data_IF_145026655197
#
_entry.id   IF_145026655197
#
_cell.length_a   1.000
_cell.length_b   1.000
_cell.length_c   1.000
_cell.angle_alpha   90.00
_cell.angle_beta   90.00
_cell.angle_gamma   90.00
#
_symmetry.space_group_name_H-M   'P 1'
#
loop_
_entity.id
_entity.type
_entity.pdbx_description
1 polymer ?
#
# COMPACT_ATOMS: atom_id res chain seq x y z
N UNK A 1 -0.56 -4.91 -22.77
CA UNK A 1 -1.19 -3.34 -22.56
C UNK A 1 -1.92 -2.61 -23.84
N UNK A 2 -3.31 -2.44 -23.21
CA UNK A 2 -3.79 -1.95 -24.90
C UNK A 2 -3.85 -0.50 -24.39
N UNK A 3 -4.28 0.48 -25.61
CA UNK A 3 -4.48 1.66 -25.51
C UNK A 3 -5.89 2.05 -24.17
N UNK A 4 -6.95 1.23 -24.66
CA UNK A 4 -7.80 1.46 -23.50
C UNK A 4 -7.30 1.26 -22.23
N UNK A 5 -6.43 0.48 -21.44
CA UNK A 5 -5.68 -0.11 -20.22
C UNK A 5 -5.11 1.13 -19.99
N UNK A 6 -4.02 1.87 -21.02
CA UNK A 6 -3.31 2.97 -20.63
C UNK A 6 -4.37 4.08 -20.03
N UNK A 7 -4.76 4.65 -20.74
CA UNK A 7 -6.13 5.48 -20.77
C UNK A 7 -6.70 5.89 -19.53
N UNK A 8 -6.89 4.30 -18.73
CA UNK A 8 -7.32 4.53 -17.64
C UNK A 8 -6.57 4.91 -16.13
N UNK A 9 -5.70 5.65 -16.55
CA UNK A 9 -4.07 6.16 -15.98
C UNK A 9 -4.50 7.31 -15.75
N UNK A 10 -5.14 7.89 -16.56
CA UNK A 10 -5.88 9.44 -17.12
C UNK A 10 -6.80 10.03 -16.01
N UNK A 11 -7.11 11.29 -16.16
CA UNK A 11 -8.57 11.93 -15.40
C UNK A 11 -9.35 11.67 -16.89
N UNK A 12 -10.62 11.60 -16.64
CA UNK A 12 -11.21 11.01 -17.60
C UNK A 12 -11.54 12.54 -18.29
N UNK A 13 -11.07 13.17 -18.09
CA UNK A 13 -11.34 14.45 -19.09
C UNK A 13 -9.99 14.41 -19.64
N UNK A 14 -8.94 14.41 -19.94
CA UNK A 14 -7.91 14.30 -20.76
C UNK A 14 -8.08 12.74 -21.37
N UNK A 15 -8.58 11.90 -21.19
CA UNK A 15 -8.52 10.87 -22.14
C UNK A 15 -9.06 11.22 -23.35
N UNK A 16 -9.91 11.72 -24.11
CA UNK A 16 -10.33 11.88 -25.15
C UNK A 16 -9.07 12.62 -26.07
N UNK A 17 -8.15 13.69 -25.68
CA UNK A 17 -7.11 14.25 -26.11
C UNK A 17 -6.28 13.05 -26.52
N UNK A 18 -5.79 12.44 -25.45
CA UNK A 18 -4.96 11.11 -25.74
C UNK A 18 -5.26 10.08 -26.44
N UNK A 19 -6.62 10.01 -26.46
CA UNK A 19 -7.03 8.70 -28.03
C UNK A 19 -6.66 9.81 -29.44
N UNK A 20 -7.73 10.86 -28.99
CA UNK A 20 -7.04 11.78 -30.93
C UNK A 20 -6.01 11.79 -31.75
N UNK A 21 -4.73 12.21 -30.39
CA UNK A 21 -3.39 11.81 -30.53
C UNK A 21 -2.64 10.62 -30.70
N UNK A 22 -3.03 9.86 -30.51
CA UNK A 22 -2.83 7.98 -30.94
C UNK A 22 -3.20 8.01 -32.27
N UNK A 23 -4.51 8.55 -32.16
CA UNK A 23 -5.14 8.02 -33.86
C UNK A 23 -4.54 8.66 -34.83
N UNK A 24 -4.49 10.25 -34.45
CA UNK A 24 -3.81 11.22 -35.70
C UNK A 24 -2.24 10.21 -35.93
N UNK A 25 -1.17 9.92 -34.92
CA UNK A 25 0.28 9.33 -34.75
C UNK A 25 -0.19 7.88 -35.80
N UNK A 26 -0.99 7.28 -35.68
CA UNK A 26 -1.43 6.17 -36.52
C UNK A 26 -1.78 6.36 -38.18
N UNK A 27 -2.68 7.12 -38.02
CA UNK A 27 -3.05 7.85 -39.73
C UNK A 27 -1.81 8.68 -40.45
N UNK A 28 -0.85 9.08 -39.60
CA UNK A 28 0.33 10.10 -40.29
C UNK A 28 1.03 9.19 -40.35
N UNK A 29 1.15 7.64 -41.33
CA UNK A 29 2.72 6.84 -41.29
C UNK A 29 3.95 7.67 -42.00
N UNK A 30 3.98 8.94 -42.20
CA UNK A 30 5.14 9.56 -42.58
C UNK A 30 5.02 11.05 -42.11
N UNK A 31 5.74 11.41 -40.91
CA UNK A 31 6.42 12.15 -40.93
C UNK A 31 6.72 12.02 -39.19
N UNK A 32 8.09 12.64 -38.71
CA UNK A 32 8.62 12.60 -37.43
C UNK A 32 8.25 13.85 -37.28
N UNK A 33 6.86 13.99 -35.53
CA UNK A 33 6.64 14.97 -35.41
C UNK A 33 6.96 14.85 -33.93
N UNK A 34 7.46 15.58 -33.40
CA UNK A 34 8.51 15.52 -31.62
C UNK A 34 6.87 16.19 -31.02
N UNK A 35 5.87 16.07 -30.16
CA UNK A 35 5.67 16.60 -29.22
C UNK A 35 4.71 15.91 -28.28
N UNK A 36 5.29 14.84 -27.12
CA UNK A 36 5.20 16.00 -25.93
C UNK A 36 6.86 15.83 -25.44
N UNK A 37 7.89 16.35 -25.58
CA UNK A 37 8.72 17.28 -24.95
C UNK A 37 7.82 18.28 -23.54
N UNK A 38 7.12 17.48 -23.01
CA UNK A 38 6.72 18.10 -21.58
C UNK A 38 7.71 17.94 -20.90
N UNK A 39 8.56 18.96 -20.76
CA UNK A 39 9.49 19.11 -19.71
C UNK A 39 11.17 18.10 -19.27
N UNK A 40 11.51 17.58 -20.70
CA UNK A 40 12.90 18.00 -20.79
C UNK A 40 14.11 19.38 -21.23
N UNK A 41 13.38 19.67 -20.62
CA UNK A 41 15.09 20.54 -20.98
C UNK A 41 16.13 19.95 -20.03
N UNK A 42 16.64 19.57 -21.20
CA UNK A 42 18.86 19.17 -20.51
C UNK A 42 18.92 17.90 -20.37
N UNK A 43 19.02 17.03 -21.40
CA UNK A 43 20.29 16.51 -22.05
C UNK A 43 21.41 16.98 -21.49
N UNK A 44 21.85 16.43 -20.25
CA UNK A 44 23.15 16.29 -19.84
C UNK A 44 23.40 17.78 -18.98
N UNK A 45 23.62 18.05 -17.73
CA UNK A 45 25.33 17.85 -16.54
C UNK A 45 24.68 19.48 -16.19
N UNK A 46 25.21 20.04 -15.10
CA UNK A 46 25.70 21.11 -14.44
C UNK A 46 24.60 21.85 -13.91
N UNK A 47 24.93 22.34 -12.26
CA UNK A 47 24.17 23.48 -11.82
C UNK A 47 22.27 23.26 -11.48
N UNK A 48 22.60 22.39 -10.22
CA UNK A 48 21.72 22.92 -9.00
C UNK A 48 20.16 23.25 -9.32
N UNK A 49 18.86 23.01 -10.15
CA UNK A 49 17.78 23.41 -10.60
C UNK A 49 16.88 22.04 -10.32
N UNK A 50 15.64 22.06 -9.67
CA UNK A 50 14.95 20.44 -9.84
C UNK A 50 14.68 20.50 -10.83
N UNK A 51 14.24 19.43 -11.27
CA UNK A 51 13.40 18.71 -12.16
C UNK A 51 11.96 18.84 -12.52
N UNK A 52 11.24 19.82 -12.20
CA UNK A 52 10.20 19.52 -12.49
C UNK A 52 9.22 18.44 -12.94
N UNK A 53 8.47 17.98 -12.95
CA UNK A 53 8.32 16.74 -14.16
C UNK A 53 6.36 16.66 -13.78
N UNK A 54 5.89 16.55 -14.72
CA UNK A 54 4.21 16.54 -15.12
C UNK A 54 4.09 14.95 -14.72
N UNK A 55 3.23 14.72 -13.62
CA UNK A 55 2.53 13.27 -13.32
C UNK A 55 1.48 12.98 -13.08
N UNK A 56 1.10 11.69 -13.16
CA UNK A 56 -0.33 11.29 -13.45
C UNK A 56 -0.53 10.79 -12.24
N UNK A 57 -0.54 11.37 -10.89
CA UNK A 57 -1.06 9.91 -10.01
C UNK A 57 -1.99 9.86 -9.93
N UNK A 58 -2.28 8.41 -9.52
CA UNK A 58 -3.64 7.54 -9.22
C UNK A 58 -3.32 7.11 -7.38
N UNK A 59 -4.24 7.97 -6.81
CA UNK A 59 -4.32 7.29 -5.46
C UNK A 59 -5.59 5.79 -5.25
N UNK A 60 -4.74 5.37 -5.04
CA UNK A 60 -6.21 4.15 -5.09
C UNK A 60 -6.08 3.71 -3.31
N UNK A 61 -7.50 2.72 -2.84
CA UNK A 61 -7.45 2.33 -1.74
C UNK A 61 -8.49 1.32 -2.36
N UNK A 62 -8.82 0.03 -1.31
CA UNK A 62 -9.56 -0.86 -1.45
C UNK A 62 -10.56 -1.01 -2.47
N UNK A 63 -11.76 0.18 -2.23
CA UNK A 63 -13.15 0.80 -2.72
C UNK A 63 -13.21 1.68 -3.59
N UNK A 64 -11.77 2.67 -3.88
CA UNK A 64 -11.85 3.70 -4.57
C UNK A 64 -10.56 4.18 -4.99
N UNK A 65 -10.45 4.83 -6.44
CA UNK A 65 -9.44 5.21 -7.01
C UNK A 65 -9.85 6.73 -7.26
N UNK A 66 -8.67 7.55 -7.20
CA UNK A 66 -8.79 9.04 -7.31
C UNK A 66 -7.45 8.68 -8.12
N UNK A 67 -7.53 9.97 -9.43
CA UNK A 67 -6.45 10.51 -10.23
C UNK A 67 -6.41 11.55 -10.44
N UNK A 68 -5.03 12.47 -10.63
CA UNK A 68 -4.69 13.67 -10.40
C UNK A 68 -2.99 14.06 -11.15
N UNK A 69 -3.39 14.94 -12.02
CA UNK A 69 -2.51 15.52 -12.64
C UNK A 69 -1.81 16.54 -12.10
N UNK A 70 -0.03 16.60 -11.63
CA UNK A 70 0.85 17.40 -10.74
C UNK A 70 1.67 17.46 -10.91
N UNK A 71 2.69 18.20 -10.79
CA UNK A 71 3.87 18.47 -11.19
C UNK A 71 4.86 18.15 -9.55
N UNK A 72 5.73 17.21 -10.24
CA UNK A 72 6.29 16.76 -8.84
C UNK A 72 8.19 16.86 -9.01
N UNK A 73 8.17 17.38 -7.95
CA UNK A 73 9.92 17.92 -7.71
C UNK A 73 10.35 17.11 -6.71
N UNK A 74 12.04 16.69 -7.49
CA UNK A 74 12.58 15.68 -7.02
C UNK A 74 13.14 15.55 -5.64
N UNK A 75 13.27 16.81 -5.16
CA UNK A 75 13.37 17.09 -3.65
C UNK A 75 11.99 16.67 -3.02
N UNK A 76 11.12 17.32 -3.04
CA UNK A 76 10.05 17.18 -2.33
C UNK A 76 8.82 16.43 -2.48
N UNK A 77 8.95 15.75 -3.84
CA UNK A 77 8.04 14.65 -4.34
C UNK A 77 7.19 13.87 -3.05
N UNK A 78 7.97 13.48 -2.13
CA UNK A 78 7.07 12.95 -1.02
C UNK A 78 6.20 14.07 -0.51
N UNK A 79 6.60 15.25 -0.12
CA UNK A 79 5.55 16.31 0.73
C UNK A 79 4.42 16.50 -0.06
N UNK A 80 4.87 16.72 -1.47
CA UNK A 80 3.53 17.35 -2.36
C UNK A 80 2.78 16.19 -2.45
N UNK A 81 2.81 14.57 -2.44
CA UNK A 81 2.45 13.63 -2.69
C UNK A 81 1.26 13.50 -1.37
N UNK A 82 1.68 13.66 -0.08
CA UNK A 82 1.37 13.51 0.92
C UNK A 82 0.45 14.61 0.98
N UNK A 83 0.29 15.73 1.11
CA UNK A 83 0.07 17.16 0.87
C UNK A 83 -1.53 16.72 -0.28
N UNK A 84 -1.28 16.24 -1.53
CA UNK A 84 -2.19 15.59 -1.87
C UNK A 84 -3.10 14.70 -2.34
N UNK A 85 -2.53 13.59 -1.36
CA UNK A 85 -3.12 12.84 -0.77
C UNK A 85 -4.17 13.07 0.58
N UNK A 86 -3.90 13.74 1.28
CA UNK A 86 -4.77 14.82 2.65
C UNK A 86 -5.83 15.41 1.74
N UNK A 87 -5.31 16.31 0.90
CA UNK A 87 -6.33 17.17 0.20
C UNK A 87 -7.59 16.31 -0.47
N UNK A 88 -7.14 15.05 -1.10
CA UNK A 88 -8.33 14.30 -2.19
C UNK A 88 -8.84 13.54 -1.32
N UNK A 89 -8.48 12.68 -0.45
CA UNK A 89 -8.75 11.25 0.23
C UNK A 89 -8.04 11.71 2.00
N UNK A 90 -9.14 12.89 3.06
CA UNK A 90 -8.83 13.38 4.10
C UNK A 90 -9.19 11.70 5.05
N UNK A 91 -9.92 11.19 4.60
CA UNK A 91 -10.51 9.97 5.77
C UNK A 91 -9.14 9.03 5.26
N UNK A 92 -8.20 9.00 4.75
CA UNK A 92 -7.58 8.00 4.41
C UNK A 92 -5.92 8.56 5.05
N UNK A 93 -5.70 10.06 5.07
CA UNK A 93 -4.53 10.28 5.61
C UNK A 93 -3.64 10.32 6.75
N UNK A 94 -4.50 9.89 7.58
CA UNK A 94 -4.42 10.27 9.16
C UNK A 94 -3.76 8.99 9.33
N UNK A 95 -2.80 8.01 8.41
CA UNK A 95 -2.33 6.67 9.14
C UNK A 95 -2.07 6.34 7.44
N UNK A 96 -2.17 6.70 6.37
CA UNK A 96 -1.02 6.15 5.24
C UNK A 96 0.08 5.75 5.79
N UNK A 97 0.33 4.81 5.73
CA UNK A 97 2.01 4.14 5.21
C UNK A 97 2.27 4.03 3.73
N UNK A 98 3.08 5.27 3.28
CA UNK A 98 3.20 5.48 2.56
C UNK A 98 4.28 4.57 1.82
N UNK A 99 3.54 3.79 1.10
CA UNK A 99 5.14 3.03 0.32
C UNK A 99 6.49 3.05 0.10
N UNK A 100 6.68 4.95 -0.41
CA UNK A 100 7.52 5.03 -0.37
C UNK A 100 8.28 6.00 1.12
N UNK A 101 9.64 5.66 1.42
CA UNK A 101 10.25 6.66 2.23
C UNK A 101 10.42 7.40 2.65
N UNK A 102 11.07 8.14 0.88
CA UNK A 102 12.04 8.93 0.58
C UNK A 102 11.55 9.37 -0.72
N UNK A 103 11.56 10.63 -1.13
CA UNK A 103 11.31 11.38 -2.53
C UNK A 103 12.29 10.28 -4.17
N UNK A 104 13.28 10.39 -3.52
CA UNK A 104 14.21 9.60 -4.65
C UNK A 104 13.28 8.10 -4.55
N UNK A 105 12.81 7.60 -3.81
CA UNK A 105 11.78 6.08 -4.11
C UNK A 105 10.78 6.35 -5.12
N UNK A 106 10.09 7.49 -4.48
CA UNK A 106 9.16 8.21 -5.40
C UNK A 106 9.31 8.37 -7.20
N UNK A 107 10.50 9.47 -7.27
CA UNK A 107 11.21 9.61 -8.67
C UNK A 107 11.25 7.96 -9.73
N UNK A 108 12.20 7.06 -8.66
CA UNK A 108 12.50 6.00 -8.98
C UNK A 108 11.23 5.13 -9.65
N UNK A 109 9.82 4.87 -9.06
CA UNK A 109 8.93 4.56 -9.24
C UNK A 109 8.31 5.06 -10.30
N UNK A 110 8.28 6.70 -10.76
CA UNK A 110 7.34 7.00 -11.95
C UNK A 110 7.74 5.81 -13.05
N UNK A 111 6.41 5.88 -13.62
CA UNK A 111 6.41 4.74 -15.34
C UNK A 111 6.29 5.65 -16.12
N UNK A 112 6.62 5.07 -17.29
CA UNK A 112 6.39 6.06 -18.14
C UNK A 112 5.36 5.22 -19.56
N UNK A 113 4.27 5.51 -19.56
CA UNK A 113 3.06 4.53 -20.42
C UNK A 113 3.90 4.37 -21.96
N UNK A 114 3.88 3.08 -22.71
CA UNK A 114 4.62 2.77 -23.76
C UNK A 114 3.65 3.64 -24.91
N UNK A 115 2.57 3.56 -25.03
CA UNK A 115 1.81 3.89 -26.02
C UNK A 115 1.83 5.68 -26.10
N UNK A 116 1.29 6.06 -24.91
CA UNK A 116 0.34 7.59 -24.86
C UNK A 116 1.68 8.17 -24.19
N UNK A 117 2.80 7.62 -24.00
CA UNK A 117 4.13 8.35 -23.82
C UNK A 117 4.51 9.18 -22.57
N UNK A 118 3.13 9.17 -21.62
CA UNK A 118 3.13 10.23 -20.39
C UNK A 118 3.24 9.79 -19.07
N UNK A 119 3.65 9.98 -18.34
CA UNK A 119 4.36 9.66 -16.90
C UNK A 119 3.31 9.24 -15.84
N UNK A 120 2.87 8.03 -15.20
CA UNK A 120 2.35 7.85 -14.26
C UNK A 120 2.83 6.93 -13.27
N UNK A 121 2.01 7.77 -12.03
CA UNK A 121 2.62 6.84 -10.38
C UNK A 121 1.56 6.28 -10.18
N UNK A 122 1.55 4.99 -9.40
CA UNK A 122 0.50 4.44 -8.50
C UNK A 122 1.01 4.51 -6.96
N UNK A 123 0.05 5.30 -6.62
CA UNK A 123 0.31 5.48 -4.75
C UNK A 123 -0.93 5.17 -4.49
N UNK A 124 -0.46 3.61 -3.74
CA UNK A 124 -1.45 2.90 -2.49
C UNK A 124 -1.76 3.72 -1.43
N UNK A 125 -3.02 4.07 -1.00
CA UNK A 125 -2.97 4.42 0.12
C UNK A 125 -3.60 3.05 1.10
N UNK A 126 -2.68 2.59 1.84
CA UNK A 126 -3.57 1.94 2.70
C UNK A 126 -3.17 2.39 4.39
N UNK A 127 -4.91 2.36 5.20
CA UNK A 127 -4.46 2.43 6.19
C UNK A 127 -3.68 1.86 6.62
N UNK A 128 -2.42 2.32 7.80
CA UNK A 128 -1.68 1.41 8.75
C UNK A 128 -2.88 0.20 9.28
N UNK A 129 -2.99 -0.95 8.51
CA UNK A 129 -3.87 -1.43 9.04
C UNK A 129 -5.01 -1.21 8.81
N UNK A 130 -6.55 -1.47 9.17
CA UNK A 130 -7.26 -0.70 9.53
C UNK A 130 -6.99 -0.75 11.24
N UNK A 131 -7.56 0.41 11.51
CA UNK A 131 -7.34 0.38 12.98
C UNK A 131 -6.91 -0.63 14.27
N UNK A 132 -5.78 -0.78 14.44
CA UNK A 132 -5.19 -1.72 15.00
C UNK A 132 -6.06 -2.38 16.29
N UNK A 133 -7.43 -2.98 15.56
CA UNK A 133 -8.63 -3.30 16.58
C UNK A 133 -8.83 -5.06 16.73
N UNK A 134 -7.49 -5.72 16.29
CA UNK A 134 -6.88 -7.30 16.38
C UNK A 134 -6.03 -7.04 16.92
N UNK A 135 -5.46 -6.20 18.18
CA UNK A 135 -5.07 -6.15 19.07
C UNK A 135 -4.86 -7.12 20.27
N UNK A 136 -4.67 -8.19 20.98
CA UNK A 136 -5.12 -9.43 21.79
C UNK A 136 -4.38 -8.75 23.01
N UNK A 137 -5.37 -8.27 23.90
CA UNK A 137 -4.37 -8.63 25.19
C UNK A 137 -3.23 -9.49 25.90
N UNK A 138 -2.68 -9.24 24.82
CA UNK A 138 -1.70 -10.92 25.08
C UNK A 138 -0.37 -10.31 24.17
N UNK A 139 0.88 -11.06 24.91
CA UNK A 139 2.22 -10.46 24.43
C UNK A 139 2.87 -12.09 23.87
N UNK A 140 3.43 -11.78 23.21
CA UNK A 140 4.13 -13.77 22.69
C UNK A 140 5.31 -13.51 23.52
N UNK A 141 5.03 -14.66 23.91
CA UNK A 141 6.31 -15.05 24.72
C UNK A 141 8.02 -15.28 23.89
N UNK A 142 7.59 -15.48 22.70
CA UNK A 142 8.56 -15.69 22.18
C UNK A 142 9.82 -14.14 21.62
N UNK A 143 8.94 -13.38 21.12
CA UNK A 143 8.98 -12.20 20.54
C UNK A 143 9.28 -11.13 20.98
N UNK A 144 8.40 -10.81 22.41
CA UNK A 144 7.99 -10.12 23.40
C UNK A 144 7.55 -8.82 23.25
N UNK A 145 7.00 -9.42 22.02
CA UNK A 145 6.04 -8.00 20.85
C UNK A 145 4.63 -8.29 21.45
N UNK A 146 3.79 -7.22 21.64
CA UNK A 146 1.82 -7.31 21.14
C UNK A 146 1.66 -8.01 20.41
N UNK A 147 0.74 -9.09 20.33
CA UNK A 147 -0.01 -10.07 19.37
C UNK A 147 -0.60 -8.48 18.82
N UNK A 148 -0.64 -9.14 17.45
CA UNK A 148 -1.37 -8.01 16.25
C UNK A 148 -1.80 -9.13 15.71
N UNK A 149 -3.16 -9.10 14.58
CA UNK A 149 -3.52 -10.60 13.76
C UNK A 149 -4.40 -11.78 14.61
N UNK A 150 -3.55 -12.93 14.59
CA UNK A 150 -3.99 -14.43 15.00
C UNK A 150 -3.03 -15.03 16.34
N UNK A 151 -3.51 -14.48 17.81
CA UNK A 151 -2.89 -15.28 18.38
C UNK A 151 -3.09 -16.39 18.64
N UNK A 152 -1.75 -17.30 18.73
CA UNK A 152 -2.08 -19.03 19.04
C UNK A 152 -1.37 -19.28 20.35
N UNK A 153 -2.66 -19.53 21.32
CA UNK A 153 -2.34 -19.49 22.69
C UNK A 153 -2.22 -21.53 22.73
N UNK A 154 -1.19 -21.32 23.42
CA UNK A 154 -0.90 -23.23 23.56
C UNK A 154 -2.06 -24.07 24.78
N UNK A 155 -2.27 -25.28 23.99
CA UNK A 155 -2.97 -26.19 24.82
C UNK A 155 -2.80 -26.94 26.16
N UNK A 156 -1.56 -26.70 26.32
CA UNK A 156 -0.45 -27.60 27.44
C UNK A 156 0.20 -26.59 28.23
N UNK A 157 0.65 -25.29 27.67
CA UNK A 157 1.49 -24.61 28.50
C UNK A 157 0.84 -23.22 29.53
N UNK A 158 1.06 -23.05 30.50
CA UNK A 158 1.10 -22.18 31.27
C UNK A 158 0.84 -20.86 30.62
N UNK A 159 -0.33 -20.28 30.03
CA UNK A 159 -0.25 -18.57 30.07
C UNK A 159 0.99 -18.72 28.66
N UNK A 160 1.03 -19.75 27.56
CA UNK A 160 2.11 -19.24 26.50
C UNK A 160 1.39 -18.88 25.24
N UNK A 161 1.72 -17.81 24.71
CA UNK A 161 1.21 -16.99 23.63
C UNK A 161 2.02 -16.75 22.63
N UNK A 162 1.78 -16.83 21.27
CA UNK A 162 2.91 -16.79 20.12
C UNK A 162 1.96 -16.06 19.01
N UNK A 163 2.75 -14.77 18.59
CA UNK A 163 1.99 -14.05 17.24
C UNK A 163 2.44 -15.25 16.25
N UNK A 164 1.70 -14.91 14.98
CA UNK A 164 1.74 -15.27 13.69
C UNK A 164 3.03 -15.48 13.07
N UNK A 165 3.84 -14.57 13.65
CA UNK A 165 5.12 -14.88 13.21
C UNK A 165 6.20 -15.48 13.95
N UNK A 166 5.92 -15.82 14.85
CA UNK A 166 6.70 -17.09 15.56
C UNK A 166 6.23 -18.14 15.46
N UNK A 167 4.88 -18.47 14.94
CA UNK A 167 3.95 -19.70 15.32
C UNK A 167 4.59 -20.19 12.98
N UNK A 168 4.72 -19.18 12.14
CA UNK A 168 5.04 -19.91 11.02
C UNK A 168 6.45 -19.89 10.92
N UNK A 169 7.36 -19.77 11.55
CA UNK A 169 8.54 -20.42 12.61
C UNK A 169 8.60 -21.75 12.79
N UNK A 170 7.81 -22.12 13.56
CA UNK A 170 7.62 -23.39 13.90
C UNK A 170 7.74 -23.26 15.60
N UNK A 171 7.67 -22.32 15.69
CA UNK A 171 8.47 -22.05 17.36
C UNK A 171 7.45 -22.67 18.30
N UNK A 172 7.97 -23.12 18.89
CA UNK A 172 6.85 -24.47 19.83
C UNK A 172 6.02 -25.00 19.19
N UNK A 173 6.30 -25.82 18.36
CA UNK A 173 5.47 -26.89 17.75
C UNK A 173 5.22 -27.98 18.17
N UNK A 174 6.14 -28.41 19.04
CA UNK A 174 5.96 -30.02 19.91
C UNK A 174 4.62 -29.84 20.59
N UNK A 175 3.50 -28.77 20.93
CA UNK A 175 2.06 -28.52 21.42
C UNK A 175 1.04 -28.19 20.53
N UNK A 176 -0.20 -28.75 20.57
CA UNK A 176 -0.47 -28.10 19.99
C UNK A 176 -1.86 -26.19 20.43
N UNK A 177 -1.78 -25.88 18.95
CA UNK A 177 -2.03 -24.22 19.33
C UNK A 177 -3.64 -23.92 18.79
N UNK A 178 -4.34 -23.26 19.93
CA UNK A 178 -5.28 -22.83 19.41
C UNK A 178 -5.15 -21.37 18.77
N UNK A 179 -6.06 -21.45 17.46
CA UNK A 179 -5.61 -20.07 16.81
C UNK A 179 -6.99 -19.10 17.22
N UNK A 180 -6.71 -17.95 17.99
CA UNK A 180 -8.13 -16.87 18.35
C UNK A 180 -7.51 -16.06 17.38
N UNK A 181 -8.10 -15.65 16.15
CA UNK A 181 -8.30 -14.56 15.68
C UNK A 181 -8.54 -13.09 16.09
N UNK A 182 -10.03 -13.17 17.26
CA UNK A 182 -10.40 -11.94 17.56
C UNK A 182 -10.83 -12.48 18.91
N UNK A 183 -10.47 -11.31 20.02
CA UNK A 183 -10.72 -11.85 21.58
C UNK A 183 -12.30 -11.32 21.42
N UNK A 184 -12.93 -12.43 22.03
CA UNK A 184 -14.42 -12.68 22.53
C UNK A 184 -15.58 -12.59 21.21
N UNK A 185 -14.66 -12.94 20.03
CA UNK A 185 -15.47 -12.88 18.42
C UNK A 185 -14.93 -14.34 18.16
N UNK A 186 -14.07 -14.93 18.33
CA UNK A 186 -13.40 -16.45 18.15
C UNK A 186 -14.11 -16.96 19.20
N UNK A 187 -15.02 -18.24 19.46
CA UNK A 187 -15.90 -19.04 20.23
C UNK A 187 -15.21 -19.93 20.22
N UNK A 188 -14.20 -20.41 21.40
CA UNK A 188 -13.83 -21.63 22.12
C UNK A 188 -14.81 -22.23 22.54
N UNK A 189 -14.64 -23.15 22.15
CA UNK A 189 -16.15 -24.25 23.06
C UNK A 189 -15.81 -24.49 24.61
N UNK A 190 -16.69 -24.68 25.08
CA UNK A 190 -16.93 -24.65 27.14
C UNK A 190 -16.24 -25.90 27.06
N UNK A 191 -16.48 -26.52 26.17
CA UNK A 191 -15.95 -28.47 26.52
C UNK A 191 -14.24 -28.35 26.47
N UNK A 192 -13.40 -27.19 25.72
CA UNK A 192 -11.82 -26.90 25.30
C UNK A 192 -11.33 -26.68 26.73
N UNK A 193 -12.21 -25.28 26.91
CA UNK A 193 -12.05 -24.54 28.24
C UNK A 193 -11.99 -25.50 29.61
N UNK A 194 -13.21 -26.10 29.82
CA UNK A 194 -13.39 -26.63 31.25
C UNK A 194 -12.63 -27.78 31.72
N UNK A 195 -12.57 -28.39 30.34
CA UNK A 195 -11.26 -30.11 30.30
C UNK A 195 -9.90 -29.68 30.05
N UNK A 196 -9.59 -28.39 29.71
CA UNK A 196 -8.05 -27.77 30.18
C UNK A 196 -7.92 -27.29 31.52
N UNK A 197 -6.44 -28.18 31.82
CA UNK A 197 -6.00 -27.13 32.74
C UNK A 197 -6.12 -26.12 33.12
N UNK A 198 -6.46 -25.77 34.79
CA UNK A 198 -6.59 -24.21 35.47
C UNK A 198 -5.56 -23.57 34.97
N UNK A 199 -4.21 -23.75 35.02
CA UNK A 199 -3.06 -22.84 34.52
C UNK A 199 -3.35 -22.46 33.18
N UNK A 200 -3.66 -23.29 32.01
CA UNK A 200 -3.85 -22.96 30.98
C UNK A 200 -4.77 -21.61 30.43
N UNK A 201 -5.87 -22.09 31.19
CA UNK A 201 -7.26 -20.97 30.93
C UNK A 201 -7.52 -20.46 32.57
N UNK A 202 -6.74 -19.38 32.80
CA UNK A 202 -6.86 -19.03 34.16
C UNK A 202 -8.19 -18.19 34.72
N UNK A 203 -9.37 -17.68 33.66
CA UNK A 203 -10.12 -17.43 33.49
C UNK A 203 -11.53 -18.34 32.97
N UNK A 204 -11.54 -19.66 32.82
CA UNK A 204 -12.02 -20.30 32.69
C UNK A 204 -13.12 -20.78 33.52
N UNK A 205 -13.90 -20.69 33.72
CA UNK A 205 -15.18 -21.35 34.88
C UNK A 205 -15.45 -22.58 35.18
#
# INVERSE_FOLDING_TARGET
MDLSEELEFLPPEERQGFKDIVLEEAKNQTERVAYYECASVGSRSFSGRPVRQLVYVTFYIRSNKKIVSMFLDGTDAKKQIEEKAAELMPTASNQADFEFKDSRQIMNAIKRSPICKFYYLLVRLEPLHPIRTDSHEARCDECRQMIYGHRYKCTDCADFDICQNCESKSLHSEHAMLRIKKDGVTHIPNYITANAPRFVFPNAC
#
